data_IF_381035366670
#
_entry.id   IF_381035366670
#
_cell.length_a   1.000
_cell.length_b   1.000
_cell.length_c   1.000
_cell.angle_alpha   90.00
_cell.angle_beta   90.00
_cell.angle_gamma   90.00
#
_symmetry.space_group_name_H-M   'P 1'
#
loop_
_entity.id
_entity.type
_entity.pdbx_description
1 polymer ?
#
# COMPACT_ATOMS: atom_id res chain seq x y z
N UNK A 1 -19.17 -0.93 2.36
CA UNK A 1 -17.67 -1.29 2.63
C UNK A 1 -16.80 -0.75 3.95
N UNK A 2 -16.39 -1.15 4.63
CA UNK A 2 -15.60 -0.35 5.76
C UNK A 2 -14.88 0.74 5.01
N UNK A 3 -14.96 1.69 6.51
CA UNK A 3 -14.18 3.03 6.21
C UNK A 3 -12.56 2.68 5.95
N UNK A 4 -12.45 3.70 5.20
CA UNK A 4 -10.62 4.00 4.91
C UNK A 4 -9.85 3.86 6.23
N UNK A 5 -8.83 3.26 6.97
CA UNK A 5 -8.31 2.60 7.87
C UNK A 5 -8.86 2.62 8.99
N UNK A 6 -9.74 2.33 9.51
CA UNK A 6 -10.59 1.25 10.05
C UNK A 6 -10.08 -0.33 10.27
N UNK A 7 -10.06 -0.63 11.75
CA UNK A 7 -9.98 -1.95 11.90
C UNK A 7 -10.39 -3.27 11.20
N UNK A 8 -11.62 -2.55 10.57
CA UNK A 8 -12.68 -3.70 9.44
C UNK A 8 -11.70 -3.36 7.78
N UNK A 9 -11.46 -2.48 8.10
CA UNK A 9 -10.57 -2.18 6.28
C UNK A 9 -9.79 -2.75 6.27
N UNK A 10 -8.83 -2.72 7.32
CA UNK A 10 -7.24 -3.28 7.62
C UNK A 10 -7.72 -4.98 7.49
N UNK A 11 -8.30 -5.85 8.16
CA UNK A 11 -9.00 -6.87 8.14
C UNK A 11 -9.29 -7.53 6.44
N UNK A 12 -10.43 -6.42 6.31
CA UNK A 12 -10.74 -6.40 4.65
C UNK A 12 -9.74 -6.33 3.85
N UNK A 13 -8.92 -5.71 3.58
CA UNK A 13 -7.48 -5.48 2.76
C UNK A 13 -7.14 -6.69 2.94
N UNK A 14 -6.54 -7.06 4.40
CA UNK A 14 -5.44 -8.07 4.52
C UNK A 14 -6.16 -9.64 3.53
N UNK A 15 -7.15 -9.75 4.02
CA UNK A 15 -8.14 -10.78 3.90
C UNK A 15 -8.07 -10.74 1.91
N UNK A 16 -8.18 -9.84 1.16
CA UNK A 16 -8.27 -9.44 -0.36
C UNK A 16 -7.01 -9.69 -0.79
N UNK A 17 -5.71 -8.97 -0.29
CA UNK A 17 -4.64 -9.47 -0.57
C UNK A 17 -4.01 -11.05 -0.87
N UNK A 18 -4.93 -11.62 0.37
CA UNK A 18 -3.74 -13.04 0.57
C UNK A 18 -5.04 -13.87 -0.22
N UNK A 19 -6.19 -13.64 -0.55
CA UNK A 19 -7.21 -14.41 -1.63
C UNK A 19 -6.54 -14.26 -2.89
N UNK A 20 -5.86 -12.75 -3.48
CA UNK A 20 -5.08 -12.97 -4.74
C UNK A 20 -4.42 -13.83 -5.36
N UNK A 21 -4.73 -14.35 -6.52
CA UNK A 21 -3.99 -15.89 -6.80
C UNK A 21 -2.73 -14.95 -7.75
N UNK A 22 -2.88 -13.97 -8.37
CA UNK A 22 -2.16 -13.73 -9.23
C UNK A 22 -0.89 -12.78 -8.55
N UNK A 23 -1.55 -12.25 -7.52
CA UNK A 23 -0.05 -11.38 -6.35
C UNK A 23 0.23 -12.06 -5.70
N UNK A 24 0.35 -13.86 -5.52
CA UNK A 24 0.95 -14.83 -4.78
C UNK A 24 1.61 -15.69 -5.62
N UNK A 25 1.18 -15.27 -6.64
CA UNK A 25 2.01 -16.12 -8.39
C UNK A 25 3.53 -14.98 -8.41
N UNK A 26 3.13 -13.32 -8.52
CA UNK A 26 3.94 -12.57 -8.80
C UNK A 26 4.55 -12.27 -7.56
N UNK A 27 4.22 -12.16 -6.44
CA UNK A 27 5.64 -12.36 -5.37
C UNK A 27 6.59 -13.35 -5.05
N UNK A 28 6.23 -14.88 -5.81
CA UNK A 28 7.21 -16.43 -5.51
C UNK A 28 8.52 -15.78 -5.51
N UNK A 29 9.22 -14.87 -6.31
CA UNK A 29 10.51 -14.63 -6.18
C UNK A 29 10.93 -13.41 -5.54
N UNK A 30 10.06 -12.65 -4.94
CA UNK A 30 10.31 -11.00 -4.43
C UNK A 30 10.13 -10.96 -3.07
N UNK A 31 11.15 -10.79 -2.33
CA UNK A 31 10.43 -10.19 -0.79
C UNK A 31 10.62 -8.41 -1.13
N UNK A 32 9.41 -8.12 -1.00
CA UNK A 32 9.22 -6.43 -0.82
C UNK A 32 7.63 -6.30 0.65
N UNK A 33 8.50 -4.96 1.05
CA UNK A 33 7.35 -4.57 2.28
C UNK A 33 7.14 -3.22 1.25
N UNK A 34 5.84 -2.53 1.54
CA UNK A 34 5.45 -1.57 1.39
C UNK A 34 5.08 -1.00 2.39
N UNK A 35 5.71 0.17 2.97
CA UNK A 35 4.95 1.15 3.92
C UNK A 35 4.05 2.05 3.60
N UNK A 36 2.88 2.29 4.15
CA UNK A 36 2.36 3.33 4.13
C UNK A 36 1.88 4.50 5.70
N UNK A 37 2.51 5.57 5.65
CA UNK A 37 2.18 6.13 6.49
C UNK A 37 1.28 7.43 6.23
N UNK A 38 -0.16 7.68 7.20
CA UNK A 38 -1.00 8.76 6.58
C UNK A 38 -0.75 9.79 8.17
N UNK A 39 -0.65 10.85 7.21
CA UNK A 39 -0.88 11.66 8.63
C UNK A 39 -1.94 12.70 8.57
N UNK A 40 -2.43 12.16 10.19
CA UNK A 40 -3.33 12.61 10.21
C UNK A 40 -3.46 14.20 11.20
N UNK A 41 -5.04 14.50 11.50
CA UNK A 41 -4.53 16.08 12.14
C UNK A 41 -3.92 15.41 14.07
N UNK A 42 -4.31 14.54 14.65
CA UNK A 42 -4.64 13.74 15.84
C UNK A 42 -4.12 13.32 16.10
N UNK A 43 -3.36 11.86 15.01
CA UNK A 43 -2.55 10.93 15.10
C UNK A 43 -2.04 10.53 13.54
N UNK A 44 -0.68 9.54 13.63
CA UNK A 44 -0.15 9.02 12.70
C UNK A 44 -0.44 7.88 12.22
N UNK A 45 -1.26 7.32 11.11
CA UNK A 45 -1.69 5.84 11.22
C UNK A 45 -0.70 5.55 10.12
N UNK A 46 0.23 4.46 9.92
CA UNK A 46 1.36 3.65 10.04
C UNK A 46 0.68 2.33 9.57
N UNK A 47 0.83 1.37 8.04
CA UNK A 47 0.68 0.39 7.85
C UNK A 47 1.53 -0.06 6.63
N UNK A 48 1.56 -1.28 6.43
CA UNK A 48 2.20 -1.89 5.61
C UNK A 48 1.98 -3.39 4.77
N UNK A 49 2.23 -3.43 3.98
CA UNK A 49 2.27 -4.69 3.11
C UNK A 49 3.77 -5.48 2.74
N UNK A 50 3.03 -6.64 3.48
CA UNK A 50 4.93 -7.71 2.94
C UNK A 50 4.42 -8.68 2.03
N UNK A 51 5.46 -8.99 1.17
CA UNK A 51 5.11 -9.66 -0.32
C UNK A 51 6.49 -10.79 -0.30
N UNK A 52 5.93 -11.71 -0.32
CA UNK A 52 7.27 -12.40 0.26
C UNK A 52 6.71 -13.93 0.07
N UNK A 53 8.06 -14.53 -0.90
CA UNK A 53 7.68 -16.09 -1.33
C UNK A 53 6.42 -16.68 -1.67
N UNK A 54 5.36 -15.82 -2.44
CA UNK A 54 3.84 -16.10 -2.84
C UNK A 54 3.09 -15.58 -1.77
N UNK A 55 3.86 -14.86 -0.91
CA UNK A 55 2.55 -14.40 0.81
C UNK A 55 2.81 -12.79 0.13
N UNK A 56 1.25 -12.64 0.24
CA UNK A 56 1.13 -10.95 0.65
C UNK A 56 -0.13 -11.27 1.51
N UNK A 57 0.53 -10.29 2.85
CA UNK A 57 -0.05 -9.72 3.74
C UNK A 57 0.12 -8.20 3.99
N UNK A 58 -1.26 -7.82 4.73
CA UNK A 58 -1.28 -6.45 5.37
C UNK A 58 -0.88 -6.58 6.93
N UNK A 59 -0.39 -5.34 7.62
CA UNK A 59 -0.08 -5.70 9.00
C UNK A 59 -0.37 -4.22 9.28
N UNK A 60 -0.85 -3.90 10.30
CA UNK A 60 -0.64 -2.61 10.94
C UNK A 60 0.39 -2.38 11.99
N UNK A 61 1.29 -0.90 11.66
CA UNK A 61 2.04 -0.45 12.38
C UNK A 61 3.15 -0.42 11.46
N UNK A 62 4.43 0.52 12.05
CA UNK A 62 5.42 0.52 11.10
C UNK A 62 6.37 -0.97 10.43
N UNK A 63 7.04 -1.12 9.27
CA UNK A 63 7.84 -1.87 9.32
C UNK A 63 9.10 -2.05 9.53
N UNK A 64 9.99 -2.58 9.70
CA UNK A 64 11.29 -2.86 10.85
C UNK A 64 12.34 -1.91 9.71
N UNK A 65 12.16 -2.64 8.10
CA UNK A 65 12.95 -2.30 7.11
C UNK A 65 12.27 -2.00 5.82
N UNK A 66 11.11 -1.11 5.61
CA UNK A 66 10.54 -1.14 4.39
C UNK A 66 11.66 -0.72 2.80
N UNK A 67 10.98 -1.75 2.30
CA UNK A 67 12.10 -1.30 0.73
C UNK A 67 11.60 -0.40 0.13
N UNK A 68 9.74 0.19 0.04
CA UNK A 68 9.60 1.20 -0.22
C UNK A 68 8.45 1.95 0.69
N UNK A 69 8.96 3.12 1.09
CA UNK A 69 7.80 3.70 2.04
C UNK A 69 7.27 5.06 1.63
N UNK A 70 5.90 5.15 1.51
CA UNK A 70 4.89 5.69 1.18
C UNK A 70 4.36 7.19 2.62
N UNK A 71 4.53 8.11 2.41
CA UNK A 71 3.98 9.38 3.60
C UNK A 71 3.20 10.25 2.61
N UNK A 72 2.14 10.78 3.11
CA UNK A 72 1.13 11.35 2.73
C UNK A 72 0.39 12.34 3.26
N UNK A 73 -0.44 13.53 3.78
CA UNK A 73 -1.40 13.48 4.69
C UNK A 73 -2.70 13.66 4.11
N UNK A 74 -3.87 12.60 5.25
CA UNK A 74 -5.40 12.36 4.77
C UNK A 74 -6.14 12.25 4.03
N UNK A 75 -6.30 13.55 3.59
CA UNK A 75 -6.86 13.77 2.25
C UNK A 75 -6.22 13.67 1.05
N UNK A 76 -4.90 13.05 1.20
CA UNK A 76 -4.06 12.64 -0.38
C UNK A 76 -4.47 11.34 -0.02
N UNK A 77 -4.54 10.63 1.01
CA UNK A 77 -4.60 9.29 1.17
C UNK A 77 -6.01 9.02 0.83
N UNK A 78 -7.33 9.51 1.27
CA UNK A 78 -8.48 9.55 0.83
C UNK A 78 -8.63 9.91 -0.38
N UNK A 79 -7.73 10.84 -1.10
CA UNK A 79 -8.43 11.09 -2.61
C UNK A 79 -7.68 10.01 -3.40
N UNK A 80 -6.37 9.30 -2.99
CA UNK A 80 -5.91 7.93 -3.87
C UNK A 80 -6.44 6.99 -3.64
N UNK A 81 -7.61 6.78 -2.57
CA UNK A 81 -8.12 5.44 -2.01
C UNK A 81 -8.91 5.64 -2.26
N UNK A 82 -10.10 6.66 -2.76
CA UNK A 82 -11.29 6.33 -3.66
C UNK A 82 -11.14 6.35 -5.51
N UNK A 83 -9.68 6.90 -5.46
CA UNK A 83 -9.68 6.66 -7.12
C UNK A 83 -9.29 7.77 -7.53
N UNK A 84 -9.64 9.21 -7.11
CA UNK A 84 -9.35 10.49 -7.56
C UNK A 84 -8.73 11.43 -8.25
N UNK A 85 -7.25 10.52 -7.32
CA UNK A 85 -6.03 10.78 -7.95
C UNK A 85 -5.35 9.72 -8.01
N UNK A 86 -4.19 9.52 -8.63
CA UNK A 86 -3.23 8.32 -8.84
C UNK A 86 -2.37 8.70 -7.78
N UNK A 87 -2.10 7.48 -7.09
CA UNK A 87 -0.26 7.70 -6.38
C UNK A 87 0.67 8.40 -7.28
N UNK A 88 1.28 8.06 -8.66
CA UNK A 88 1.70 8.67 -9.32
C UNK A 88 1.30 10.15 -10.05
N UNK A 89 0.55 10.71 -9.99
CA UNK A 89 -0.08 12.25 -9.88
C UNK A 89 0.04 12.88 -8.55
N UNK A 90 0.19 12.48 -7.07
CA UNK A 90 -0.02 12.80 -6.30
C UNK A 90 1.95 13.04 -5.50
N UNK A 91 2.90 11.89 -6.28
CA UNK A 91 3.99 11.96 -6.16
C UNK A 91 4.99 12.62 -7.20
N UNK A 92 4.18 13.15 -8.90
CA UNK A 92 4.66 14.17 -9.30
C UNK A 92 4.47 15.60 -8.80
N UNK A 93 3.06 15.35 -8.42
CA UNK A 93 3.42 16.46 -7.01
C UNK A 93 3.67 17.34 -6.25
N UNK A 94 4.06 16.44 -5.70
CA UNK A 94 4.69 16.65 -4.21
C UNK A 94 3.97 16.27 -2.93
N UNK A 95 2.77 15.59 -3.25
CA UNK A 95 1.45 15.44 -2.10
C UNK A 95 1.79 14.15 -1.70
N UNK A 96 2.56 13.50 -1.87
CA UNK A 96 3.02 11.73 -1.68
C UNK A 96 4.44 12.26 -2.09
N UNK A 97 5.28 11.54 -0.50
CA UNK A 97 6.67 11.44 -0.34
C UNK A 97 6.98 9.81 -0.84
N UNK A 98 7.91 9.69 -1.33
CA UNK A 98 8.71 8.56 -1.39
C UNK A 98 9.92 8.07 -0.74
N UNK A 99 10.11 7.23 -0.13
CA UNK A 99 11.30 6.98 0.52
C UNK A 99 11.87 5.67 0.32
N UNK A 100 13.12 4.80 0.81
CA UNK A 100 13.23 3.82 0.17
C UNK A 100 13.99 3.53 -0.90
N UNK A 101 13.95 2.39 -1.50
CA UNK A 101 14.21 2.32 -2.80
C UNK A 101 13.32 2.07 -3.67
N UNK A 102 13.75 3.85 -4.73
CA UNK A 102 12.97 3.71 -6.14
C UNK A 102 12.67 2.90 -7.05
N UNK A 103 14.11 2.29 -7.10
CA UNK A 103 14.51 1.13 -8.22
C UNK A 103 14.14 0.15 -7.69
N UNK A 104 13.61 -0.23 -7.06
CA UNK A 104 13.06 -1.38 -6.34
C UNK A 104 11.36 -1.31 -6.96
N UNK A 105 10.91 -0.37 -6.50
CA UNK A 105 9.73 0.40 -7.04
C UNK A 105 9.53 0.29 -8.22
N UNK A 106 10.40 0.68 -9.23
CA UNK A 106 10.13 1.06 -10.86
C UNK A 106 10.27 -1.14 -11.15
N UNK A 107 11.11 -1.28 -10.65
CA UNK A 107 11.27 -2.55 -11.37
C UNK A 107 10.16 -3.91 -11.07
N UNK A 108 9.25 -3.31 -9.66
CA UNK A 108 8.29 -4.24 -9.48
C UNK A 108 6.78 -3.53 -9.77
N UNK A 109 6.94 -2.56 -10.62
CA UNK A 109 5.64 -2.21 -11.24
C UNK A 109 4.25 -2.33 -11.31
N UNK A 110 4.57 -3.62 -12.03
CA UNK A 110 3.29 -4.43 -12.10
C UNK A 110 2.97 -5.15 -10.82
N UNK A 111 3.53 -5.70 -9.81
CA UNK A 111 3.55 -6.19 -8.80
C UNK A 111 2.44 -5.18 -7.82
N UNK A 112 3.30 -3.62 -7.46
CA UNK A 112 2.67 -2.67 -6.88
C UNK A 112 1.35 -2.04 -7.79
N UNK A 113 0.74 -2.63 -9.20
CA UNK A 113 0.07 -2.05 -9.92
C UNK A 113 -1.08 -3.31 -9.34
N UNK A 114 -0.65 -4.51 -9.48
CA UNK A 114 -2.07 -5.69 -8.49
C UNK A 114 -2.42 -5.32 -7.33
N UNK A 115 -1.03 -4.75 -6.59
CA UNK A 115 -1.83 -4.31 -5.32
C UNK A 115 -2.95 -3.40 -5.47
N UNK A 116 -3.19 -2.21 -6.09
CA UNK A 116 -3.56 -1.51 -6.05
C UNK A 116 -5.41 -1.78 -6.71
N UNK A 117 -5.25 -2.67 -7.29
CA UNK A 117 -6.25 -3.39 -8.08
C UNK A 117 -6.87 -4.66 -7.00
N UNK A 118 -6.16 -5.22 -6.34
CA UNK A 118 -6.78 -6.25 -5.31
C UNK A 118 -7.42 -5.64 -3.65
N UNK A 119 -7.25 -4.23 -3.78
CA UNK A 119 -7.79 -3.41 -2.60
C UNK A 119 -8.64 -2.52 -3.63
N UNK A 120 -8.82 -2.67 -4.88
CA UNK A 120 -9.93 -1.67 -5.86
C UNK A 120 -11.22 -2.23 -4.90
N UNK A 121 -11.80 -3.51 -4.88
CA UNK A 121 -12.91 -3.64 -4.13
C UNK A 121 -13.55 -3.11 -2.77
N UNK A 122 -12.12 -2.15 -1.98
CA UNK A 122 -12.25 -1.53 -0.79
C UNK A 122 -12.35 -0.25 -1.28
N UNK A 123 -12.45 0.60 -2.21
CA UNK A 123 -13.13 2.17 -2.44
C UNK A 123 -13.73 2.60 -2.61
#
# INVERSE_FOLDING_TARGET
MPAYLTPEWFSAADSALRADATLRTASLNSTLILQQTVRCDDETITWHIRLENGSVSLHVGAAENPTVAFSCDRSIADAIHIGLISAQAAFMSGNLQLGGDVSALISNGELFAGLGDALAALR
#
